data_IF_574135080530
#
_entry.id   IF_574135080530
#
_cell.length_a   1.000
_cell.length_b   1.000
_cell.length_c   1.000
_cell.angle_alpha   90.00
_cell.angle_beta   90.00
_cell.angle_gamma   90.00
#
_symmetry.space_group_name_H-M   'P 1'
#
loop_
_entity.id
_entity.type
_entity.pdbx_description
1 polymer ?
#
# COMPACT_ATOMS: atom_id res chain seq x y z
N UNK A 1 2.42 11.79 -7.18
CA UNK A 1 1.86 13.16 -6.18
C UNK A 1 3.17 13.25 -5.30
N UNK A 2 3.35 13.89 -4.89
CA UNK A 2 3.67 13.77 -3.50
C UNK A 2 2.46 13.38 -2.54
N UNK A 3 2.05 13.13 -1.44
CA UNK A 3 1.19 13.02 -0.52
C UNK A 3 1.63 12.73 1.01
N UNK A 4 1.13 13.99 2.05
CA UNK A 4 1.72 13.74 3.33
C UNK A 4 1.16 12.38 3.51
N UNK A 5 2.26 11.84 4.76
CA UNK A 5 1.55 10.79 5.84
C UNK A 5 0.65 11.22 6.97
N UNK A 6 -0.46 10.88 7.14
CA UNK A 6 -1.54 11.37 8.11
C UNK A 6 -1.37 10.55 9.10
N UNK A 7 -1.07 9.70 9.07
CA UNK A 7 -0.58 8.64 10.40
C UNK A 7 -0.12 7.70 9.81
N UNK A 8 0.66 6.52 10.68
CA UNK A 8 1.27 5.38 10.81
C UNK A 8 0.91 4.64 11.44
N UNK A 9 0.86 2.84 11.33
CA UNK A 9 0.90 2.12 12.22
C UNK A 9 1.49 1.05 11.95
N UNK A 10 2.47 0.27 12.42
CA UNK A 10 3.34 -0.97 12.31
C UNK A 10 2.55 -2.40 13.11
N UNK A 11 1.84 -3.24 12.39
CA UNK A 11 0.98 -4.53 12.52
C UNK A 11 2.13 -5.66 12.03
N UNK A 12 1.57 -6.72 12.35
CA UNK A 12 2.15 -8.06 12.43
C UNK A 12 1.03 -8.98 11.95
N UNK A 13 1.83 -9.26 10.12
CA UNK A 13 0.62 -9.53 9.27
C UNK A 13 1.45 -10.26 8.28
N UNK A 14 1.28 -11.98 8.42
CA UNK A 14 2.38 -12.82 7.52
C UNK A 14 1.34 -13.01 6.10
N UNK A 15 -0.31 -12.64 5.96
CA UNK A 15 -0.46 -12.08 4.66
C UNK A 15 -0.48 -11.15 4.09
N UNK A 16 -0.26 -9.94 4.96
CA UNK A 16 -0.11 -8.64 4.30
C UNK A 16 1.45 -8.54 3.45
N UNK A 17 2.10 -9.29 4.45
CA UNK A 17 3.73 -9.48 3.51
C UNK A 17 4.11 -10.37 2.80
N UNK A 18 3.41 -11.43 2.53
CA UNK A 18 3.50 -12.49 1.51
C UNK A 18 2.69 -11.42 0.24
N UNK A 19 1.17 -10.64 0.55
CA UNK A 19 0.76 -10.34 -0.72
C UNK A 19 1.45 -9.04 -1.46
N UNK A 20 2.04 -8.09 -0.48
CA UNK A 20 2.63 -7.28 -0.46
C UNK A 20 3.60 -7.30 -1.54
N UNK A 21 4.41 -8.28 -1.07
CA UNK A 21 5.87 -8.57 -1.75
C UNK A 21 5.59 -9.42 -3.33
N UNK A 22 4.18 -10.02 -3.34
CA UNK A 22 4.09 -10.72 -4.36
C UNK A 22 3.54 -9.54 -5.38
N UNK A 23 2.82 -8.75 -4.63
CA UNK A 23 2.12 -7.81 -5.66
C UNK A 23 3.72 -6.65 -5.91
N UNK A 24 4.42 -6.54 -5.37
CA UNK A 24 5.46 -5.50 -5.84
C UNK A 24 6.55 -6.56 -6.54
N UNK A 25 6.53 -7.66 -6.78
CA UNK A 25 7.20 -8.44 -7.91
C UNK A 25 6.68 -8.60 -9.63
N UNK A 26 7.17 -7.56 -9.84
CA UNK A 26 7.12 -7.31 -11.38
C UNK A 26 6.67 -8.87 -12.32
N UNK A 27 7.77 -9.76 -12.32
CA UNK A 27 7.75 -10.71 -12.92
C UNK A 27 6.66 -11.68 -12.72
N UNK A 28 6.46 -11.51 -11.26
CA UNK A 28 5.57 -12.79 -11.20
C UNK A 28 4.19 -12.06 -11.71
N UNK A 29 3.84 -10.51 -11.66
CA UNK A 29 3.01 -9.71 -12.33
C UNK A 29 2.06 -9.78 -14.01
N UNK A 30 3.48 -9.36 -14.47
CA UNK A 30 3.57 -10.45 -15.94
C UNK A 30 2.96 -11.44 -16.42
N UNK A 31 2.97 -12.35 -15.56
CA UNK A 31 2.23 -13.82 -16.04
C UNK A 31 1.31 -13.59 -15.17
N UNK A 32 -0.08 -13.28 -15.43
CA UNK A 32 -1.26 -13.26 -14.53
C UNK A 32 -2.35 -11.82 -15.36
N UNK A 33 -3.60 -12.42 -15.27
CA UNK A 33 -4.77 -11.57 -15.90
C UNK A 33 -4.90 -9.78 -15.66
N UNK A 34 -5.00 -9.21 -15.86
CA UNK A 34 -5.07 -7.85 -15.16
C UNK A 34 -6.20 -7.97 -14.34
N UNK A 35 -7.76 -8.76 -14.36
CA UNK A 35 -8.58 -8.82 -13.83
C UNK A 35 -8.36 -9.49 -12.21
N UNK A 36 -7.50 -10.56 -12.56
CA UNK A 36 -7.17 -11.45 -11.49
C UNK A 36 -6.17 -10.38 -10.22
N UNK A 37 -5.25 -9.62 -11.10
CA UNK A 37 -4.23 -9.25 -10.17
C UNK A 37 -5.40 -7.55 -9.81
N UNK A 38 -6.50 -7.09 -10.20
CA UNK A 38 -7.11 -6.05 -9.82
C UNK A 38 -7.91 -6.25 -8.44
N UNK A 39 -8.65 -7.81 -8.36
CA UNK A 39 -9.27 -8.32 -7.55
C UNK A 39 -8.05 -8.51 -6.48
N UNK A 40 -7.16 -9.39 -6.75
CA UNK A 40 -6.41 -9.71 -5.28
C UNK A 40 -5.52 -8.13 -4.62
N UNK A 41 -5.24 -6.83 -5.68
CA UNK A 41 -5.33 -6.05 -5.27
C UNK A 41 -5.99 -5.09 -4.36
N UNK A 42 -7.21 -5.16 -4.60
CA UNK A 42 -8.58 -4.74 -3.84
C UNK A 42 -8.57 -5.37 -2.49
N UNK A 43 -8.27 -6.68 -2.65
CA UNK A 43 -8.83 -7.67 -1.14
C UNK A 43 -7.64 -6.96 -0.50
N UNK A 44 -6.03 -6.88 -0.94
CA UNK A 44 -5.16 -6.46 -0.32
C UNK A 44 -5.14 -5.37 0.81
N UNK A 45 -5.75 -4.12 -0.23
CA UNK A 45 -6.26 -2.66 0.48
C UNK A 45 -7.25 -3.20 1.20
N UNK A 46 -7.99 -3.50 0.99
CA UNK A 46 -9.33 -3.72 2.36
C UNK A 46 -9.17 -4.34 3.70
N UNK A 47 -7.86 -5.36 3.68
CA UNK A 47 -6.93 -6.16 4.33
C UNK A 47 -6.58 -4.86 5.00
N UNK A 48 -5.72 -4.00 5.01
CA UNK A 48 -5.05 -3.26 5.39
C UNK A 48 -5.85 -1.78 5.50
N UNK A 49 -6.61 -1.73 5.07
CA UNK A 49 -7.53 -0.51 5.64
C UNK A 49 -8.58 -1.41 7.27
N UNK A 50 -8.66 -2.69 7.14
CA UNK A 50 -9.39 -2.89 8.49
C UNK A 50 -8.28 -3.03 9.86
N UNK A 51 -7.26 -2.47 9.26
CA UNK A 51 -5.97 -2.03 10.29
C UNK A 51 -5.87 -0.73 11.03
N UNK A 52 -6.78 0.39 10.16
CA UNK A 52 -6.63 1.27 10.50
C UNK A 52 -8.28 2.16 10.46
N UNK A 53 -8.32 3.25 11.54
CA UNK A 53 -9.70 3.56 11.53
C UNK A 53 -9.96 5.17 10.41
N UNK A 54 -10.14 5.31 9.45
CA UNK A 54 -10.18 5.68 7.98
C UNK A 54 -10.71 5.53 7.12
N UNK A 55 -11.14 6.20 6.19
CA UNK A 55 -11.42 6.12 5.02
C UNK A 55 -10.57 7.22 4.08
N UNK A 56 -9.10 7.37 4.54
CA UNK A 56 -7.96 7.33 3.67
C UNK A 56 -7.39 6.45 2.94
N UNK A 57 -6.82 6.81 1.60
CA UNK A 57 -6.16 5.51 1.45
C UNK A 57 -4.72 5.06 1.79
N UNK A 58 -4.77 3.79 2.29
CA UNK A 58 -4.00 2.84 2.97
C UNK A 58 -2.90 2.47 2.31
N UNK A 59 -1.15 2.58 2.39
CA UNK A 59 -0.09 1.92 2.42
C UNK A 59 0.41 0.97 2.89
N UNK A 60 0.89 -0.13 2.31
CA UNK A 60 1.49 -0.93 2.72
C UNK A 60 2.80 -1.44 2.44
N UNK A 61 3.86 -1.43 3.51
CA UNK A 61 5.23 -1.23 2.97
C UNK A 61 5.75 -2.43 4.38
N UNK A 62 6.43 -3.36 3.40
CA UNK A 62 6.98 -4.59 4.64
C UNK A 62 8.18 -4.17 4.81
N UNK A 63 8.52 -4.45 6.35
CA UNK A 63 9.47 -3.85 6.86
C UNK A 63 10.34 -5.19 7.33
N UNK A 64 10.07 -6.39 7.76
CA UNK A 64 10.80 -7.54 7.90
C UNK A 64 10.03 -8.72 7.36
N UNK A 65 10.39 -9.84 8.11
CA UNK A 65 9.71 -11.28 8.09
C UNK A 65 8.15 -11.37 8.45
N UNK A 66 7.47 -10.48 9.23
CA UNK A 66 6.35 -10.02 9.68
C UNK A 66 5.68 -9.26 9.92
N UNK A 67 6.25 -8.10 9.82
CA UNK A 67 6.04 -6.44 9.98
C UNK A 67 5.38 -5.77 9.42
N UNK A 68 4.11 -5.58 9.13
CA UNK A 68 3.86 -4.45 7.89
C UNK A 68 3.96 -2.75 7.97
N UNK A 69 4.45 -1.71 7.59
CA UNK A 69 4.02 -0.46 8.18
C UNK A 69 3.11 0.01 7.43
N UNK A 70 1.98 0.63 7.90
CA UNK A 70 0.79 0.96 6.71
C UNK A 70 0.97 2.76 7.07
N UNK A 71 0.54 3.29 6.07
CA UNK A 71 1.12 4.96 5.99
C UNK A 71 -0.61 5.09 5.69
N UNK A 72 -1.13 6.03 6.24
CA UNK A 72 -2.11 6.49 5.86
C UNK A 72 -2.54 7.99 5.38
N UNK A 73 -2.78 7.96 3.61
CA UNK A 73 -2.38 9.12 3.00
C UNK A 73 -3.65 9.80 2.28
N UNK A 74 -4.17 11.12 1.92
CA UNK A 74 -4.95 11.73 1.66
C UNK A 74 -5.64 10.95 0.43
N UNK A 75 -6.82 10.38 0.32
CA UNK A 75 -7.23 9.92 -1.13
C UNK A 75 -7.94 10.94 -1.89
N UNK A 76 -7.17 10.69 -2.68
CA UNK A 76 -8.09 11.68 -4.12
C UNK A 76 -9.03 11.00 -5.07
N UNK A 77 -9.71 11.83 -5.49
CA UNK A 77 -10.74 11.65 -6.52
C UNK A 77 -10.70 9.94 -7.33
N UNK A 78 -11.16 9.12 -7.12
CA UNK A 78 -11.31 7.71 -8.23
C UNK A 78 -9.71 7.12 -7.94
N UNK A 79 -9.41 7.15 -6.52
CA UNK A 79 -7.97 6.13 -5.93
C UNK A 79 -8.53 4.86 -5.47
N UNK A 80 -9.05 3.70 -6.53
CA UNK A 80 -9.63 2.55 -6.31
C UNK A 80 -8.29 1.58 -6.66
N UNK A 81 -8.37 0.55 -6.05
CA UNK A 81 -7.40 -0.45 -6.16
C UNK A 81 -6.22 -0.03 -5.30
N UNK A 82 -4.78 -1.22 -6.24
CA UNK A 82 -3.73 -1.39 -4.99
C UNK A 82 -2.42 -0.32 -5.27
N UNK A 83 -1.90 -0.01 -4.26
CA UNK A 83 -1.09 1.35 -3.97
C UNK A 83 0.30 0.69 -3.86
N UNK A 84 1.51 1.05 -4.27
CA UNK A 84 2.22 0.97 -3.68
C UNK A 84 3.68 2.24 -3.48
N UNK A 85 4.42 1.98 -2.28
CA UNK A 85 5.20 3.05 -1.95
C UNK A 85 6.65 3.26 -3.33
N UNK A 86 6.93 4.36 -3.99
CA UNK A 86 7.55 4.31 -4.93
C UNK A 86 8.54 5.50 -4.27
N UNK A 87 8.36 6.31 -3.49
CA UNK A 87 9.18 7.08 -3.20
C UNK A 87 9.01 7.56 -1.91
N UNK A 88 9.85 8.20 -0.82
CA UNK A 88 9.98 8.86 0.35
C UNK A 88 11.04 10.28 0.31
N UNK A 89 10.05 11.30 0.65
CA UNK A 89 10.79 12.61 1.69
C UNK A 89 10.47 12.92 2.27
N UNK A 90 11.51 13.16 3.76
CA UNK A 90 10.91 13.63 4.85
C UNK A 90 11.76 15.09 5.02
N UNK A 91 10.97 15.89 5.32
CA UNK A 91 11.53 17.36 5.70
C UNK A 91 10.99 17.26 7.10
N UNK A 92 11.00 19.08 7.80
CA UNK A 92 10.97 19.38 8.87
C UNK A 92 9.67 19.48 9.12
N UNK A 93 8.29 19.44 8.09
CA UNK A 93 6.81 19.49 8.24
C UNK A 93 6.74 18.18 7.93
N UNK A 94 6.86 17.21 7.99
CA UNK A 94 6.74 16.10 8.20
C UNK A 94 7.16 14.88 6.96
N UNK A 95 6.62 13.68 6.84
CA UNK A 95 6.94 12.81 5.92
C UNK A 95 6.11 12.46 4.88
N UNK A 96 6.86 12.42 3.47
CA UNK A 96 5.96 12.78 2.37
C UNK A 96 6.39 11.45 1.84
N UNK A 97 5.34 10.81 0.66
CA UNK A 97 5.44 9.97 0.09
C UNK A 97 4.66 9.88 -1.27
N UNK A 98 5.33 9.30 -2.36
CA UNK A 98 5.03 9.08 -3.68
C UNK A 98 4.65 7.37 -3.45
N UNK A 99 3.68 6.75 -4.45
CA UNK A 99 2.81 6.07 -4.73
C UNK A 99 2.92 6.04 -6.42
N UNK A 100 2.35 4.12 -6.59
CA UNK A 100 2.32 3.83 -8.02
C UNK A 100 1.06 3.35 -7.71
N UNK A 101 0.44 3.61 -8.72
CA UNK A 101 -0.79 2.90 -8.81
C UNK A 101 -0.67 1.20 -9.80
N UNK A 102 -0.49 -0.39 -8.99
CA UNK A 102 -0.22 -1.18 -9.51
C UNK A 102 -1.12 -1.70 -9.69
N UNK A 103 -1.51 -2.48 -11.34
CA UNK A 103 -2.89 -2.63 -12.37
C UNK A 103 -3.60 -1.31 -12.26
#
# INVERSE_FOLDING_TARGET
MWRPVISEKVIKSGVLISGLRLMQNQTWRSNKKKRELMILGNHISEIMALHMTSDELIVGIPLNRVEVKLLEVPRYENEQGFHVLSQISESIEGYFIRIEKIV
#
